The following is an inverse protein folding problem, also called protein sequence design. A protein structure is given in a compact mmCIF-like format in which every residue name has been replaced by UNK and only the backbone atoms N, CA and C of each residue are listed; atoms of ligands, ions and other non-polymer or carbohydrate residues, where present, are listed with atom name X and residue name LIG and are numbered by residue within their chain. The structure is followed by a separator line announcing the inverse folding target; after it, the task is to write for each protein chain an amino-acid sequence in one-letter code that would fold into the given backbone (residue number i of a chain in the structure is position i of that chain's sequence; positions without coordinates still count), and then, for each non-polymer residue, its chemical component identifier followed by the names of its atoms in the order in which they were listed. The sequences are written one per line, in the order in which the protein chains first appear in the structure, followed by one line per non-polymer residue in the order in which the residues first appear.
data_IF_785733754184
#
_entry.id   IF_785733754184
#
_cell.length_a   1.000
_cell.length_b   1.000
_cell.length_c   1.000
_cell.angle_alpha   90.00
_cell.angle_beta   90.00
_cell.angle_gamma   90.00
#
_symmetry.space_group_name_H-M   'P 1'
#
loop_
_entity.id
_entity.type
_entity.pdbx_description
1 polymer ?
#
# COMPACT_ATOMS: atom_id res chain seq x y z
N UNK A 1 -7.97 -20.50 -7.08
CA UNK A 1 -9.52 -20.10 -6.11
C UNK A 1 -10.22 -21.05 -6.56
N UNK A 2 -11.01 -21.04 -7.73
CA UNK A 2 -11.69 -21.82 -8.30
C UNK A 2 -11.84 -23.13 -8.02
N UNK A 3 -10.58 -23.67 -8.43
CA UNK A 3 -9.92 -25.31 -7.79
C UNK A 3 -10.02 -25.40 -6.88
N UNK A 4 -10.20 -24.63 -5.42
CA UNK A 4 -10.58 -24.86 -3.78
C UNK A 4 -11.34 -24.37 -3.46
N UNK A 5 -12.14 -24.07 -3.98
CA UNK A 5 -14.05 -23.61 -3.64
C UNK A 5 -14.36 -25.34 -4.64
N UNK A 6 -14.08 -25.57 -5.69
CA UNK A 6 -14.82 -26.74 -6.28
C UNK A 6 -13.88 -28.14 -5.29
N UNK A 7 -13.16 -27.79 -4.46
CA UNK A 7 -12.70 -29.37 -3.92
C UNK A 7 -13.00 -29.36 -2.28
N UNK A 8 -13.38 -27.77 -2.14
CA UNK A 8 -13.74 -28.07 -0.90
C UNK A 8 -15.27 -28.05 -0.27
N UNK A 9 -15.58 -29.24 0.73
CA UNK A 9 -17.26 -29.54 0.69
C UNK A 9 -17.97 -28.12 1.48
N UNK A 10 -18.94 -27.52 0.79
CA UNK A 10 -20.26 -26.72 1.68
C UNK A 10 -18.98 -25.42 0.83
N UNK A 11 -18.32 -25.33 0.30
CA UNK A 11 -17.23 -23.79 0.08
C UNK A 11 -18.53 -23.00 -0.72
N UNK A 12 -18.65 -22.08 -0.01
CA UNK A 12 -19.11 -20.82 -1.63
C UNK A 12 -18.26 -19.52 -2.00
N UNK A 13 -18.80 -19.14 -3.19
CA UNK A 13 -17.79 -18.01 -3.79
C UNK A 13 -16.82 -16.94 -2.64
N UNK A 14 -15.84 -16.55 -2.72
CA UNK A 14 -15.79 -14.96 -1.51
C UNK A 14 -16.08 -14.05 -2.27
N UNK A 15 -16.89 -13.82 -1.49
CA UNK A 15 -17.22 -12.02 -1.53
C UNK A 15 -16.19 -10.74 -1.39
N UNK A 16 -15.56 -11.62 -0.69
CA UNK A 16 -13.28 -10.46 -0.08
C UNK A 16 -12.81 -11.00 -0.54
N UNK A 17 -11.58 -10.52 -0.92
CA UNK A 17 -10.35 -10.87 -1.02
C UNK A 17 -9.33 -9.84 -0.57
N UNK A 18 -8.49 -9.93 0.34
CA UNK A 18 -7.32 -9.59 1.00
C UNK A 18 -6.08 -9.74 0.36
N UNK A 19 -5.57 -8.67 -0.28
CA UNK A 19 -4.10 -8.96 -1.05
C UNK A 19 -3.27 -8.15 -0.86
N UNK A 20 -1.97 -8.64 -0.21
CA UNK A 20 -0.84 -8.17 -0.21
C UNK A 20 -0.28 -6.55 -1.73
N UNK A 21 -0.54 -5.98 -1.29
CA UNK A 21 0.16 -4.84 -2.68
C UNK A 21 1.54 -5.01 -2.77
N UNK A 22 2.58 -5.34 -2.02
CA UNK A 22 3.40 -5.50 -2.03
C UNK A 22 3.72 -6.75 -1.46
N UNK A 23 5.44 -7.18 -2.16
CA UNK A 23 6.11 -7.84 -0.69
C UNK A 23 7.49 -7.14 0.27
N UNK A 24 7.53 -7.99 0.88
CA UNK A 24 8.20 -7.04 2.16
C UNK A 24 9.75 -6.39 1.49
N UNK A 25 10.13 -7.35 0.53
CA UNK A 25 11.39 -7.14 -0.36
C UNK A 25 10.93 -6.05 -1.23
N UNK A 26 9.93 -5.33 -1.81
CA UNK A 26 9.76 -4.43 -2.50
C UNK A 26 9.32 -4.74 -3.81
N UNK A 27 8.84 -6.04 -4.11
CA UNK A 27 8.33 -6.41 -5.26
C UNK A 27 6.55 -6.16 -5.31
N UNK A 28 6.33 -5.29 -6.23
CA UNK A 28 4.74 -5.05 -6.24
C UNK A 28 3.96 -5.71 -7.28
N UNK A 29 3.01 -5.80 -6.80
CA UNK A 29 1.80 -6.67 -7.87
C UNK A 29 0.85 -5.86 -8.51
N UNK A 30 0.93 -6.39 -9.88
CA UNK A 30 -0.45 -5.72 -10.69
C UNK A 30 -1.48 -5.54 -10.15
N UNK A 31 -2.05 -4.43 -8.99
CA UNK A 31 -2.74 -4.24 -8.60
C UNK A 31 -4.37 -4.25 -9.83
N UNK A 32 -3.90 -3.79 -10.77
CA UNK A 32 -4.58 -3.98 -12.02
C UNK A 32 -5.26 -4.77 -12.44
N UNK A 33 -4.53 -5.92 -12.87
CA UNK A 33 -4.68 -7.26 -13.33
C UNK A 33 -4.79 -7.82 -12.05
N UNK A 34 -5.04 -8.05 -10.97
CA UNK A 34 -5.84 -8.32 -9.68
C UNK A 34 -7.25 -7.77 -9.47
N UNK A 35 -7.33 -6.18 -9.75
CA UNK A 35 -9.04 -5.84 -9.72
C UNK A 35 -9.62 -6.34 -10.76
N UNK A 36 -9.26 -6.96 -12.45
CA UNK A 36 -10.25 -7.00 -13.07
C UNK A 36 -10.29 -8.48 -13.17
N UNK A 37 -9.00 -9.54 -12.65
CA UNK A 37 -9.18 -10.58 -12.18
C UNK A 37 -9.99 -11.62 -11.32
N UNK A 38 -10.14 -10.61 -10.13
CA UNK A 38 -10.88 -11.29 -9.25
C UNK A 38 -11.96 -10.90 -9.11
N UNK A 39 -12.77 -12.05 -9.14
CA UNK A 39 -14.75 -11.43 -9.23
C UNK A 39 -14.98 -11.95 -8.04
N UNK A 40 -15.23 -10.89 -6.88
CA UNK A 40 -15.00 -10.09 -5.68
C UNK A 40 -15.85 -9.45 -5.70
N UNK A 41 -16.94 -9.31 -4.55
CA UNK A 41 -17.38 -7.78 -4.17
C UNK A 41 -16.66 -6.97 -4.32
N UNK A 42 -15.27 -6.77 -2.75
CA UNK A 42 -14.63 -6.14 -2.54
C UNK A 42 -13.27 -6.86 -2.56
N UNK A 43 -11.95 -5.73 -2.58
CA UNK A 43 -10.91 -6.51 -2.59
C UNK A 43 -10.27 -5.24 -1.49
N UNK A 44 -9.54 -5.86 -0.20
CA UNK A 44 -8.80 -5.33 0.15
C UNK A 44 -6.80 -5.26 -0.26
N UNK A 45 -6.31 -4.17 -0.47
CA UNK A 45 -4.92 -3.87 -0.72
C UNK A 45 -4.11 -3.58 0.82
N UNK A 46 -3.26 -4.68 1.20
CA UNK A 46 -2.84 -4.60 2.27
C UNK A 46 -1.12 -3.65 1.41
N UNK A 47 -1.06 -2.22 1.73
CA UNK A 47 -0.10 -1.67 1.33
C UNK A 47 0.98 -0.98 2.67
N UNK A 48 0.99 -1.87 3.52
CA UNK A 48 1.58 -1.45 4.77
C UNK A 48 2.98 -0.77 4.19
N UNK A 49 3.65 -1.25 3.36
CA UNK A 49 5.05 -0.96 3.05
C UNK A 49 4.90 0.37 1.71
N UNK A 50 3.96 0.65 1.20
CA UNK A 50 3.95 1.49 0.13
C UNK A 50 2.90 2.49 -0.19
N UNK A 51 2.86 3.30 1.04
CA UNK A 51 1.80 4.53 0.61
C UNK A 51 2.93 5.83 0.13
N UNK A 52 4.23 5.60 -0.31
CA UNK A 52 4.83 6.58 -1.25
C UNK A 52 4.55 6.54 -2.33
N UNK A 53 4.00 5.40 -3.29
CA UNK A 53 3.91 5.14 -4.43
C UNK A 53 3.11 6.24 -5.41
N UNK A 54 2.13 6.35 -4.80
CA UNK A 54 1.64 8.14 -5.39
C UNK A 54 2.73 9.13 -5.03
N UNK A 55 3.58 9.56 -4.83
CA UNK A 55 4.40 10.83 -5.13
C UNK A 55 5.49 10.60 -5.95
N UNK A 56 5.90 9.19 -6.44
CA UNK A 56 6.68 9.56 -8.04
C UNK A 56 5.83 8.85 -9.04
N UNK A 57 6.35 9.42 -10.27
CA UNK A 57 5.76 8.38 -11.77
C UNK A 57 6.16 7.11 -11.96
N UNK A 58 7.63 7.10 -11.05
CA UNK A 58 7.69 4.92 -11.35
C UNK A 58 7.13 4.15 -11.04
N UNK A 59 5.68 4.43 -9.59
CA UNK A 59 5.33 4.12 -9.16
C UNK A 59 3.64 3.67 -9.44
N UNK A 60 3.51 4.98 -10.66
CA UNK A 60 2.73 4.94 -11.30
C UNK A 60 1.61 3.67 -11.64
N UNK A 61 0.38 3.63 -11.07
CA UNK A 61 -0.69 2.78 -11.57
C UNK A 61 -0.37 1.41 -10.59
N UNK A 62 0.38 1.49 -9.70
CA UNK A 62 0.98 0.40 -9.12
C UNK A 62 0.27 -0.08 -7.59
N UNK A 63 -0.30 1.07 -6.57
CA UNK A 63 -1.32 1.60 -5.53
C UNK A 63 -2.34 0.80 -5.54
N UNK A 64 -3.26 0.25 -4.82
CA UNK A 64 -4.46 -0.28 -4.73
C UNK A 64 -5.29 0.75 -4.86
N UNK A 65 -5.30 2.02 -4.44
CA UNK A 65 -6.22 2.38 -5.22
C UNK A 65 -6.09 3.38 -6.50
N UNK A 66 -4.63 3.71 -7.29
CA UNK A 66 -4.50 3.27 -8.42
C UNK A 66 -5.86 3.27 -10.14
N UNK A 67 -5.81 3.73 -10.63
CA UNK A 67 -6.91 3.73 -12.19
C UNK A 67 -8.11 4.14 -11.47
N UNK A 68 -9.42 3.76 -12.56
CA UNK A 68 -10.46 4.62 -12.85
C UNK A 68 -11.41 3.78 -11.53
N UNK A 69 -12.70 4.08 -11.52
CA UNK A 69 -13.64 3.47 -10.72
C UNK A 69 -13.82 2.01 -11.22
N UNK A 70 -13.95 1.05 -10.08
CA UNK A 70 -13.99 -0.68 -10.73
C UNK A 70 -15.69 -0.82 -10.27
N UNK A 71 -16.30 -1.13 -11.25
CA UNK A 71 -17.93 -1.30 -11.70
C UNK A 71 -18.03 -2.53 -10.46
N UNK A 72 -19.23 -2.11 -9.43
CA UNK A 72 -19.37 -2.93 -8.68
C UNK A 72 -18.50 -3.64 -7.35
N UNK A 73 -17.04 -2.72 -7.18
CA UNK A 73 -16.57 -3.31 -6.56
C UNK A 73 -15.57 -2.47 -5.74
N UNK A 74 -15.86 -2.38 -4.38
CA UNK A 74 -15.37 -1.85 -3.17
C UNK A 74 -14.13 -2.28 -3.32
N UNK A 75 -12.95 -0.95 -3.17
CA UNK A 75 -11.60 -1.57 -2.28
C UNK A 75 -11.60 -0.56 -1.64
N UNK A 76 -10.97 -1.48 -0.88
CA UNK A 76 -10.16 -0.80 0.93
C UNK A 76 -8.59 -0.95 -0.08
N UNK A 77 -8.08 0.00 1.12
CA UNK A 77 -6.31 0.05 0.87
C UNK A 77 -5.86 0.64 2.46
N UNK A 78 -5.57 -0.10 3.04
CA UNK A 78 -4.45 0.25 4.49
C UNK A 78 -3.17 0.25 4.00
N UNK A 79 -2.95 1.80 4.49
CA UNK A 79 -1.62 2.01 4.64
C UNK A 79 -0.32 2.16 5.95
N UNK A 80 0.46 1.42 6.27
CA UNK A 80 1.12 2.01 7.68
C UNK A 80 2.10 3.90 7.31
N UNK A 81 1.28 4.56 7.75
CA UNK A 81 2.22 5.96 7.36
C UNK A 81 3.71 6.01 8.52
N UNK A 82 3.33 5.34 9.28
CA UNK A 82 4.60 5.44 10.36
C UNK A 82 5.95 4.55 10.14
N UNK A 83 5.64 4.01 8.74
CA UNK A 83 6.89 2.84 8.14
C UNK A 83 7.69 3.77 7.07
N UNK A 84 6.66 4.52 5.95
CA UNK A 84 7.87 4.87 5.04
C UNK A 84 7.65 5.84 4.48
N UNK A 85 6.56 6.94 5.44
CA UNK A 85 5.83 8.15 5.32
C UNK A 85 6.77 9.27 7.03
N UNK A 86 6.20 10.64 7.03
CA UNK A 86 6.76 10.29 8.77
C UNK A 86 5.97 10.80 9.43
N UNK A 87 4.97 10.03 9.55
CA UNK A 87 3.94 9.92 11.01
C UNK A 87 5.06 9.40 11.97
N UNK A 88 4.35 9.37 13.36
CA UNK A 88 4.88 8.33 14.32
C UNK A 88 4.14 7.04 14.46
N UNK A 89 5.37 5.85 15.16
CA UNK A 89 5.19 4.81 15.07
C UNK A 89 3.38 4.91 15.31
N UNK A 90 2.94 3.42 14.80
CA UNK A 90 1.04 3.43 14.82
C UNK A 90 0.41 3.99 14.05
N UNK A 91 0.69 5.34 13.32
CA UNK A 91 0.24 6.05 12.17
C UNK A 91 -0.16 5.16 10.82
N UNK A 92 -1.09 5.04 10.98
CA UNK A 92 -2.19 4.47 9.76
C UNK A 92 -3.11 5.39 9.15
N UNK A 93 -3.12 4.81 7.41
CA UNK A 93 -4.69 5.17 7.03
C UNK A 93 -5.12 3.98 6.30
N UNK A 94 -6.31 4.21 6.47
CA UNK A 94 -7.47 3.21 5.39
C UNK A 94 -8.33 4.00 4.30
N UNK A 95 -8.09 3.82 3.07
CA UNK A 95 -8.44 4.27 2.04
C UNK A 95 -9.73 3.83 0.98
N UNK A 96 -11.01 4.17 0.68
CA UNK A 96 -11.96 3.28 0.54
C UNK A 96 -12.60 3.94 -0.84
N UNK A 97 -12.38 3.17 -1.81
CA UNK A 97 -13.03 3.07 -3.07
C UNK A 97 -14.43 2.68 -3.91
N UNK A 98 -15.49 3.02 -4.04
CA UNK A 98 -16.45 2.47 -4.41
C UNK A 98 -18.01 3.21 -3.59
N UNK A 99 -18.91 2.33 -3.75
CA UNK A 99 -20.12 2.49 -3.17
C UNK A 99 -20.49 1.74 -1.74
N UNK A 100 -20.37 2.50 -0.36
CA UNK A 100 -20.42 2.11 1.09
C UNK A 100 -21.16 2.51 1.69
N UNK A 101 -21.69 1.61 2.90
CA UNK A 101 -22.83 2.22 3.47
C UNK A 101 -21.77 2.90 4.67
N UNK A 102 -21.84 4.57 4.86
CA UNK A 102 -20.63 5.26 5.45
C UNK A 102 -21.37 4.62 6.84
N UNK A 103 -22.14 4.87 7.51
CA UNK A 103 -22.44 4.56 8.86
C UNK A 103 -22.44 3.30 9.09
N UNK A 104 -22.23 2.07 8.42
CA UNK A 104 -21.76 0.89 8.66
C UNK A 104 -20.53 0.66 8.58
N UNK A 105 -19.77 1.02 7.62
CA UNK A 105 -18.34 1.35 7.57
C UNK A 105 -18.00 1.78 9.01
N UNK A 106 -18.36 3.08 9.89
CA UNK A 106 -18.04 3.74 10.50
C UNK A 106 -18.31 3.10 12.02
N UNK A 107 -19.39 1.87 12.15
CA UNK A 107 -19.23 1.45 12.93
C UNK A 107 -18.52 0.44 13.25
N UNK A 108 -18.35 -0.16 11.77
CA UNK A 108 -17.07 -1.33 11.87
C UNK A 108 -16.10 -0.80 12.28
N UNK A 109 -15.59 0.27 12.10
CA UNK A 109 -14.30 1.03 12.21
C UNK A 109 -13.68 1.48 13.70
N UNK A 110 -14.90 1.68 14.15
CA UNK A 110 -14.98 2.24 15.72
C UNK A 110 -14.56 1.01 16.69
N UNK A 111 -15.41 0.26 15.76
CA UNK A 111 -15.39 -1.29 17.16
C UNK A 111 -13.82 -2.11 16.76
N UNK A 112 -13.00 -1.41 16.00
CA UNK A 112 -12.33 -2.30 16.02
C UNK A 112 -10.99 -1.25 16.01
N UNK A 113 -10.80 0.21 16.81
CA UNK A 113 -10.21 1.65 16.61
C UNK A 113 -10.36 1.83 18.42
N UNK A 114 -9.27 2.93 18.89
CA UNK A 114 -9.45 3.25 20.39
C UNK A 114 -10.48 4.50 19.87
N UNK A 115 -11.23 4.77 21.22
CA UNK A 115 -12.00 5.53 21.32
C UNK A 115 -11.53 7.16 21.11
N UNK A 116 -10.42 6.62 21.95
CA UNK A 116 -9.87 8.05 22.65
C UNK A 116 -8.32 8.17 21.90
N UNK A 117 -8.58 8.85 20.63
CA UNK A 117 -7.19 8.99 19.96
C UNK A 117 -6.49 9.79 20.42
N UNK A 118 -4.93 9.47 20.55
CA UNK A 118 -3.83 10.05 20.53
C UNK A 118 -3.25 11.44 19.87
N UNK A 119 -3.66 12.37 20.07
CA UNK A 119 -3.59 13.55 19.76
C UNK A 119 -1.96 13.57 18.94
N UNK A 120 -0.92 12.97 19.41
CA UNK A 120 0.60 13.28 18.70
C UNK A 120 0.59 12.25 17.82
N UNK A 121 0.01 11.16 17.24
CA UNK A 121 -0.15 10.14 16.24
C UNK A 121 -0.90 11.37 15.21
N UNK A 122 -2.01 11.55 15.60
CA UNK A 122 -3.26 12.40 14.63
C UNK A 122 -1.89 13.73 14.37
N UNK A 123 -1.66 14.45 14.97
CA UNK A 123 -0.88 15.40 14.77
C UNK A 123 0.69 15.19 13.73
N UNK A 124 0.78 14.19 14.14
CA UNK A 124 2.33 13.47 13.20
C UNK A 124 1.90 13.03 11.87
N UNK A 125 0.16 12.61 11.83
CA UNK A 125 -0.26 12.03 10.76
C UNK A 125 -0.47 13.64 9.35
N UNK A 126 -0.92 14.56 10.17
CA UNK A 126 -0.95 15.88 9.35
C UNK A 126 0.35 16.33 9.21
N UNK A 127 1.19 16.51 9.51
CA UNK A 127 2.46 16.94 9.89
C UNK A 127 3.25 16.28 8.68
N UNK A 128 3.26 14.82 8.38
CA UNK A 128 3.70 13.64 7.58
C UNK A 128 2.41 14.55 5.86
N UNK A 129 1.34 14.72 5.88
CA UNK A 129 0.51 15.01 5.08
C UNK A 129 0.81 16.41 4.15
N UNK A 130 1.33 17.24 5.09
CA UNK A 130 1.55 18.85 5.03
C UNK A 130 3.35 18.76 4.26
N UNK A 131 3.65 17.59 4.81
CA UNK A 131 5.83 17.29 4.02
C UNK A 131 5.29 16.70 2.39
N UNK A 132 4.56 16.14 2.46
CA UNK A 132 4.61 15.05 0.91
C UNK A 132 3.22 16.37 -0.28
N UNK A 133 2.96 17.23 0.00
CA UNK A 133 2.27 18.19 -0.08
C UNK A 133 3.23 18.80 -1.28
N UNK A 134 2.63 18.85 -2.71
CA UNK A 134 3.04 19.24 -3.74
C UNK A 134 4.05 18.50 -3.98
N UNK A 135 4.69 19.69 -4.76
CA UNK A 135 6.46 19.25 -5.25
C UNK A 135 7.28 19.19 -3.76
N UNK A 136 6.94 19.53 -3.03
CA UNK A 136 7.98 18.99 -1.94
C UNK A 136 8.45 17.11 -1.82
N UNK A 137 6.80 16.99 -1.82
CA UNK A 137 6.95 15.57 -1.35
C UNK A 137 7.38 14.82 -2.35
N UNK A 138 6.95 15.04 -3.89
CA UNK A 138 7.81 14.28 -4.97
C UNK A 138 9.02 14.50 -4.68
N UNK A 139 9.46 15.52 -4.25
CA UNK A 139 11.22 15.21 -4.45
C UNK A 139 11.46 14.91 -3.25
N UNK A 140 10.98 14.75 -2.35
CA UNK A 140 11.55 14.17 -1.20
C UNK A 140 11.86 12.35 -1.88
N UNK A 141 10.38 11.83 -2.35
CA UNK A 141 10.93 10.34 -2.79
C UNK A 141 11.53 10.17 -3.91
N UNK A 142 11.33 11.11 -4.93
CA UNK A 142 12.55 11.45 -6.27
C UNK A 142 13.95 11.25 -5.82
N UNK A 143 14.29 12.27 -4.15
CA UNK A 143 15.94 11.90 -3.87
C UNK A 143 15.79 10.73 -3.18
N UNK A 144 15.08 9.85 -2.59
CA UNK A 144 15.44 9.15 -2.22
C UNK A 144 15.57 7.83 -2.69
N UNK A 145 14.44 7.54 -3.86
CA UNK A 145 15.09 7.02 -5.50
C UNK A 145 16.54 6.95 -5.88
N UNK A 146 16.91 8.31 -6.53
CA UNK A 146 18.14 8.52 -7.03
C UNK A 146 19.12 7.84 -5.87
N UNK A 147 19.12 8.05 -4.45
CA UNK A 147 19.56 7.68 -3.68
C UNK A 147 19.86 6.41 -3.99
N UNK A 148 19.34 5.47 -3.41
CA UNK A 148 19.39 3.68 -3.22
C UNK A 148 19.80 3.43 -4.65
N UNK A 149 19.40 4.29 -5.97
CA UNK A 149 19.99 4.01 -7.51
C UNK A 149 21.40 3.88 -7.46
N UNK A 150 21.62 5.21 -7.15
CA UNK A 150 23.46 5.12 -6.78
C UNK A 150 24.04 4.31 -5.99
N UNK A 151 22.97 3.84 -4.48
CA UNK A 151 24.04 3.03 -3.81
C UNK A 151 24.13 1.84 -4.67
N UNK A 152 23.35 1.28 -5.45
CA UNK A 152 23.10 -0.16 -5.92
C UNK A 152 23.97 -0.12 -7.01
N UNK A 153 24.29 1.13 -7.86
CA UNK A 153 25.21 1.28 -8.63
C UNK A 153 26.59 0.95 -8.26
N UNK A 154 26.83 1.93 -6.79
CA UNK A 154 27.94 2.06 -6.19
C UNK A 154 28.55 0.76 -6.02
N UNK A 155 27.72 -0.11 -5.36
CA UNK A 155 27.97 -1.57 -4.54
C UNK A 155 28.34 -2.41 -5.64
N UNK A 156 27.57 -2.30 -7.21
CA UNK A 156 28.25 -3.48 -8.34
C UNK A 156 29.62 -3.19 -9.01
N UNK A 157 29.85 -1.94 -8.65
CA UNK A 157 31.06 -1.10 -9.04
C UNK A 157 31.84 -1.62 -8.19
N UNK A 158 31.86 -1.79 -6.60
CA UNK A 158 33.24 -2.25 -5.87
C UNK A 158 33.32 -3.70 -6.09
N UNK A 159 32.10 -4.54 -6.14
CA UNK A 159 32.34 -5.71 -6.20
C UNK A 159 33.18 -6.17 -7.73
N UNK A 160 32.59 -5.47 -8.50
CA UNK A 160 33.71 -5.49 -9.97
C UNK A 160 35.10 -5.47 -9.64
N UNK A 161 35.22 -4.55 -8.81
CA UNK A 161 36.67 -3.96 -8.08
C UNK A 161 37.56 -4.68 -7.45
N UNK A 162 36.48 -5.88 -6.56
CA UNK A 162 37.05 -6.58 -5.58
C UNK A 162 36.09 -7.86 -5.49
N UNK A 163 36.87 -8.82 -5.26
CA UNK A 163 36.26 -10.58 -5.04
C UNK A 163 35.63 -10.82 -3.40
N UNK A 164 36.53 -9.12 -2.69
CA UNK A 164 36.07 -9.82 -1.55
C UNK A 164 34.19 -9.53 -1.33
N UNK A 165 33.76 -8.89 -1.58
CA UNK A 165 31.94 -8.60 -1.50
C UNK A 165 30.91 -9.78 -2.31
N UNK A 166 30.46 -9.97 -1.53
CA UNK A 166 29.53 -10.99 -1.87
C UNK A 166 28.23 -10.26 -1.99
N UNK A 167 27.59 -9.08 -1.76
CA UNK A 167 26.44 -8.46 -1.84
C UNK A 167 25.92 -8.36 -3.57
N UNK A 168 24.99 -8.78 -4.01
CA UNK A 168 24.00 -8.18 -5.14
C UNK A 168 23.14 -7.36 -4.98
#
# INVERSE_FOLDING_TARGET
IEKRVKETPNATWPVHAVVTNSTYDGLFYNTGFIKNTLDVKSIHFDSAWVPYTNFSPIYQGLAGMSGGRTEGKVIYETQSTHKLLAAFSQASMIHVKGEINEATFNEAFMMHTSTSPFYPIVASTETAAAMMRGNVGRRLIDESIDRAIRFRKEIKRLREESDSWFFD
#
